data_IF_901134598856
#
_entry.id   IF_901134598856
#
_cell.length_a   1.000
_cell.length_b   1.000
_cell.length_c   1.000
_cell.angle_alpha   90.00
_cell.angle_beta   90.00
_cell.angle_gamma   90.00
#
_symmetry.space_group_name_H-M   'P 1'
#
loop_
_entity.id
_entity.type
_entity.pdbx_description
1 polymer ?
#
# COMPACT_ATOMS: atom_id res chain seq x y z
N UNK A 1 15.87 -12.22 7.29
CA UNK A 1 16.56 -11.03 7.04
C UNK A 1 16.25 -11.19 5.29
N UNK A 2 15.35 -10.59 4.64
CA UNK A 2 14.48 -9.59 5.13
C UNK A 2 12.67 -9.49 4.34
N UNK A 3 11.99 -10.21 4.76
CA UNK A 3 10.75 -10.79 3.26
C UNK A 3 9.28 -10.67 3.27
N UNK A 4 8.61 -10.93 4.83
CA UNK A 4 7.17 -10.83 4.77
C UNK A 4 6.65 -9.72 4.47
N UNK A 5 6.96 -8.97 3.74
CA UNK A 5 6.09 -7.82 3.99
C UNK A 5 5.62 -7.64 2.60
N UNK A 6 4.41 -7.43 2.53
CA UNK A 6 3.70 -7.45 1.45
C UNK A 6 3.51 -5.68 0.71
N UNK A 7 3.54 -5.84 -0.88
CA UNK A 7 3.98 -4.68 -1.29
C UNK A 7 2.70 -4.44 -2.12
N UNK A 8 1.67 -3.50 -1.79
CA UNK A 8 0.55 -3.06 -2.20
C UNK A 8 0.43 -1.56 -2.88
N UNK A 9 0.04 -1.71 -4.23
CA UNK A 9 0.07 -0.43 -5.25
C UNK A 9 -1.32 -0.01 -4.98
N UNK A 10 -1.26 1.12 -4.25
CA UNK A 10 -2.82 2.48 -4.42
C UNK A 10 -3.03 2.81 -6.07
N UNK A 11 -4.00 2.15 -6.33
CA UNK A 11 -4.42 3.04 -7.87
C UNK A 11 -4.83 3.76 -7.94
N UNK A 12 -5.97 4.01 -7.04
CA UNK A 12 -6.92 4.75 -6.76
C UNK A 12 -7.92 5.15 -5.57
N UNK A 13 -8.40 6.19 -5.48
CA UNK A 13 -8.99 6.62 -3.67
C UNK A 13 -10.58 7.53 -4.06
N UNK A 14 -11.00 6.59 -3.74
CA UNK A 14 -12.64 7.42 -3.89
C UNK A 14 -13.47 7.17 -2.94
N UNK A 15 -14.12 8.24 -2.15
CA UNK A 15 -15.60 8.07 -1.43
C UNK A 15 -14.99 7.27 -0.10
N UNK A 16 -13.37 7.73 -0.01
CA UNK A 16 -12.78 7.14 1.66
C UNK A 16 -12.76 5.26 1.38
N UNK A 17 -12.63 4.79 0.35
CA UNK A 17 -12.17 3.27 0.19
C UNK A 17 -10.64 3.82 -0.96
N UNK A 18 -9.55 3.26 -0.69
CA UNK A 18 -8.44 2.97 -1.98
C UNK A 18 -8.64 1.74 -2.50
N UNK A 19 -8.81 1.93 -4.00
CA UNK A 19 -8.59 0.51 -4.64
C UNK A 19 -6.98 0.54 -5.12
N UNK A 20 -6.32 -0.66 -4.33
CA UNK A 20 -5.19 -0.78 -4.37
C UNK A 20 -5.14 -2.43 -5.25
N UNK A 21 -4.10 -2.54 -5.80
CA UNK A 21 -3.24 -3.84 -6.38
C UNK A 21 -2.17 -4.75 -5.58
N UNK A 22 -2.69 -5.86 -5.36
CA UNK A 22 -1.99 -6.81 -4.69
C UNK A 22 -0.74 -7.05 -5.23
N UNK A 23 0.47 -7.84 -4.66
CA UNK A 23 1.33 -8.58 -5.39
C UNK A 23 0.94 -9.83 -6.55
N UNK A 24 -0.23 -10.39 -6.12
CA UNK A 24 -0.67 -11.22 -6.79
C UNK A 24 -1.32 -10.85 -7.99
N UNK A 25 -1.37 -9.32 -8.11
CA UNK A 25 -1.92 -8.99 -9.56
C UNK A 25 -3.31 -8.59 -8.87
N UNK A 26 -3.92 -9.34 -7.96
CA UNK A 26 -5.49 -9.13 -7.67
C UNK A 26 -5.71 -7.61 -7.21
N UNK A 27 -6.81 -6.85 -7.39
CA UNK A 27 -7.25 -5.44 -6.95
C UNK A 27 -8.74 -5.65 -6.00
N UNK A 28 -8.08 -4.92 -4.99
CA UNK A 28 -8.99 -5.02 -4.09
C UNK A 28 -9.61 -3.19 -3.47
N UNK A 29 -10.43 -3.47 -3.22
CA UNK A 29 -10.83 -1.91 -2.01
C UNK A 29 -10.67 -2.11 -0.76
N UNK A 30 -9.86 -1.16 -0.15
CA UNK A 30 -8.90 -1.04 0.73
C UNK A 30 -9.90 0.46 1.86
N UNK A 31 -10.18 0.01 3.21
CA UNK A 31 -10.61 1.38 3.60
C UNK A 31 -9.74 1.83 3.97
N UNK A 32 -9.37 3.61 3.82
CA UNK A 32 -8.50 4.34 3.93
C UNK A 32 -8.17 4.33 5.27
N UNK A 33 -8.93 3.99 6.15
CA UNK A 33 -8.87 3.46 8.09
C UNK A 33 -7.68 2.56 8.01
N UNK A 34 -7.32 1.75 7.16
CA UNK A 34 -6.82 0.56 6.80
C UNK A 34 -5.41 0.47 6.59
N UNK A 35 -5.24 1.92 5.94
CA UNK A 35 -4.28 2.34 5.24
C UNK A 35 -3.56 3.29 6.20
N UNK A 36 -2.13 3.87 5.75
CA UNK A 36 -1.34 4.96 6.51
C UNK A 36 -1.71 5.97 5.86
N UNK A 37 -1.95 7.08 6.96
CA UNK A 37 -2.54 8.21 6.60
C UNK A 37 -1.81 9.21 5.43
N UNK A 38 -2.50 10.03 4.47
CA UNK A 38 -1.35 10.44 3.63
C UNK A 38 -1.04 9.92 2.72
N UNK A 39 -1.61 8.50 2.19
CA UNK A 39 -1.81 7.50 1.25
C UNK A 39 -2.12 8.37 -0.14
N UNK A 40 -1.66 8.18 -1.25
CA UNK A 40 -2.25 8.68 -2.44
C UNK A 40 -2.16 7.54 -3.57
N UNK A 41 -3.19 7.83 -4.72
CA UNK A 41 -3.13 7.33 -5.83
C UNK A 41 -1.53 7.22 -6.71
N UNK A 42 -0.45 6.04 -6.58
CA UNK A 42 0.06 6.11 -7.07
C UNK A 42 1.34 5.13 -5.82
N UNK A 43 1.17 5.33 -4.83
CA UNK A 43 1.76 5.31 -3.93
C UNK A 43 1.74 3.90 -3.58
N UNK A 44 2.92 3.09 -3.26
CA UNK A 44 2.85 1.52 -2.88
C UNK A 44 3.10 1.90 -1.10
N UNK A 45 2.30 0.62 -0.43
CA UNK A 45 2.00 0.78 0.62
C UNK A 45 2.76 -0.60 0.98
N UNK A 46 4.05 -1.23 1.95
CA UNK A 46 4.00 -2.04 2.48
C UNK A 46 3.34 -2.35 3.48
N UNK A 47 3.02 -3.81 3.84
CA UNK A 47 2.23 -4.38 4.89
C UNK A 47 2.57 -5.66 5.67
N UNK A 48 3.03 -5.05 6.77
CA UNK A 48 3.37 -6.35 7.55
C UNK A 48 2.92 -6.87 8.50
N UNK A 49 2.47 -8.72 8.92
CA UNK A 49 2.08 -8.63 9.36
C UNK A 49 2.40 -9.73 10.78
N UNK A 50 3.40 -9.44 11.90
CA UNK A 50 4.15 -9.94 12.69
C UNK A 50 2.91 -10.37 14.25
N UNK A 51 3.00 -11.49 14.33
CA UNK A 51 1.64 -11.94 15.52
C UNK A 51 0.98 -11.52 15.76
N UNK A 52 0.15 -11.72 14.99
CA UNK A 52 -1.34 -10.36 15.20
C UNK A 52 -1.70 -9.38 15.06
N UNK A 53 -0.50 -8.34 14.73
CA UNK A 53 -0.37 -7.44 14.55
C UNK A 53 -0.28 -6.63 13.02
N UNK A 54 -0.69 -6.28 12.63
CA UNK A 54 -0.99 -5.55 11.49
C UNK A 54 0.07 -4.25 11.11
N UNK A 55 1.26 -4.07 10.59
CA UNK A 55 2.18 -3.06 10.35
C UNK A 55 1.79 -2.69 8.81
N UNK A 56 1.47 -0.99 8.74
CA UNK A 56 1.65 -0.78 7.54
C UNK A 56 2.18 0.63 7.29
N UNK A 57 3.00 0.67 6.19
CA UNK A 57 4.18 1.91 5.82
C UNK A 57 3.74 2.13 4.32
N UNK A 58 3.66 3.64 4.11
CA UNK A 58 4.35 4.60 3.02
C UNK A 58 5.53 3.97 2.24
N UNK A 59 5.76 3.30 1.18
CA UNK A 59 6.85 3.12 0.86
C UNK A 59 7.49 4.56 0.07
N UNK A 60 8.46 5.17 0.45
CA UNK A 60 8.95 6.22 -0.37
C UNK A 60 9.04 6.30 -1.85
N UNK A 61 8.15 6.34 -2.71
CA UNK A 61 8.20 6.80 -4.05
C UNK A 61 9.61 6.30 -4.57
N UNK A 62 9.87 5.36 -5.55
CA UNK A 62 11.44 5.51 -5.72
C UNK A 62 10.80 6.78 -6.70
N UNK A 63 11.75 7.84 -6.05
CA UNK A 63 11.73 8.80 -6.95
C UNK A 63 12.21 8.75 -8.37
N UNK A 64 10.96 9.01 -9.28
CA UNK A 64 11.73 8.67 -10.65
C UNK A 64 12.56 9.25 -10.76
N UNK A 65 13.80 9.00 -11.45
CA UNK A 65 14.85 9.73 -12.05
C UNK A 65 14.37 10.37 -13.17
N UNK A 66 14.11 11.78 -12.69
CA UNK A 66 13.75 12.78 -13.81
C UNK A 66 14.35 12.52 -15.17
N UNK A 67 13.99 11.74 -16.06
CA UNK A 67 14.80 12.27 -17.17
C UNK A 67 14.17 13.08 -18.43
#
# INVERSE_FOLDING_TARGET
MTEDAEHILVRDIEDGGALVRLPDTSEEIWSLASLPPGVQPGDTVAVRVIEGDMECWILPRPAGIRA
#
